data_IF_846168148931
#
_entry.id   IF_846168148931
#
_cell.length_a   1.000
_cell.length_b   1.000
_cell.length_c   1.000
_cell.angle_alpha   90.00
_cell.angle_beta   90.00
_cell.angle_gamma   90.00
#
_symmetry.space_group_name_H-M   'P 1'
#
loop_
_entity.id
_entity.type
_entity.pdbx_description
1 polymer ?
#
# COMPACT_ATOMS: atom_id res chain seq x y z
N UNK A 1 26.23 6.77 -19.41
CA UNK A 1 25.28 7.62 -18.56
C UNK A 1 24.60 6.46 -18.27
N UNK A 2 24.61 5.69 -16.65
CA UNK A 2 24.05 5.08 -16.19
C UNK A 2 22.63 5.65 -16.42
N UNK A 3 21.30 4.96 -16.05
CA UNK A 3 19.99 5.04 -16.58
C UNK A 3 19.68 4.97 -14.81
N UNK A 4 19.35 5.93 -13.60
CA UNK A 4 19.28 5.93 -12.91
C UNK A 4 17.63 5.40 -13.18
N UNK A 5 16.61 3.78 -13.21
CA UNK A 5 15.88 3.81 -12.83
C UNK A 5 15.34 3.81 -11.61
N UNK A 6 14.71 5.06 -11.16
CA UNK A 6 13.67 5.51 -10.37
C UNK A 6 13.07 3.96 -9.77
N UNK A 7 12.86 3.24 -8.28
CA UNK A 7 12.13 2.29 -7.68
C UNK A 7 10.77 3.35 -7.77
N UNK A 8 9.99 2.22 -8.34
CA UNK A 8 8.55 2.77 -8.58
C UNK A 8 7.87 3.88 -7.47
N UNK A 9 7.58 4.85 -7.80
CA UNK A 9 6.94 5.84 -7.01
C UNK A 9 5.42 5.67 -7.01
N UNK A 10 4.63 5.18 -5.94
CA UNK A 10 3.72 5.02 -5.73
C UNK A 10 3.17 6.70 -5.26
N UNK A 11 2.00 7.21 -5.78
CA UNK A 11 1.32 8.50 -5.68
C UNK A 11 -0.13 8.00 -5.38
N UNK A 12 -0.44 8.45 -3.96
CA UNK A 12 -1.80 7.94 -3.25
C UNK A 12 -2.64 9.29 -3.16
N UNK A 13 -3.67 9.37 -4.36
CA UNK A 13 -4.34 10.45 -4.61
C UNK A 13 -6.00 9.70 -4.24
N UNK A 14 -6.67 10.76 -3.57
CA UNK A 14 -7.74 10.56 -2.78
C UNK A 14 -8.05 9.62 -1.73
N UNK A 15 -7.64 9.68 -0.44
CA UNK A 15 -7.82 8.93 0.36
C UNK A 15 -8.80 8.20 1.10
N UNK A 16 -9.65 7.70 0.22
CA UNK A 16 -11.36 6.98 0.88
C UNK A 16 -10.82 6.19 1.32
N UNK A 17 -11.24 5.27 1.98
CA UNK A 17 -10.70 3.87 2.50
C UNK A 17 -10.92 2.53 1.18
N UNK A 18 -12.14 2.90 0.17
CA UNK A 18 -12.03 1.83 -0.34
C UNK A 18 -11.31 2.01 -1.86
N UNK A 19 -10.62 3.57 -2.42
CA UNK A 19 -9.90 3.45 -3.00
C UNK A 19 -8.44 3.21 -2.57
N UNK A 20 -8.12 3.18 -1.11
CA UNK A 20 -6.79 2.58 -0.68
C UNK A 20 -6.91 1.69 -0.39
N UNK A 21 -7.83 0.57 -0.39
CA UNK A 21 -7.73 -0.63 0.43
C UNK A 21 -7.78 -1.48 -0.97
N UNK A 22 -8.64 -0.84 -2.12
CA UNK A 22 -8.15 -1.44 -3.78
C UNK A 22 -6.73 -1.31 -4.13
N UNK A 23 -5.92 -0.33 -3.60
CA UNK A 23 -4.44 0.15 -4.55
C UNK A 23 -3.82 -0.69 -2.96
N UNK A 24 -4.03 -1.62 -2.49
CA UNK A 24 -3.32 -1.96 -1.58
C UNK A 24 -3.60 -3.65 -2.12
N UNK A 25 -4.60 -4.14 -2.51
CA UNK A 25 -5.14 -5.13 -2.72
C UNK A 25 -4.11 -5.70 -4.47
N UNK A 26 -3.73 -4.16 -4.87
CA UNK A 26 -3.19 -4.52 -6.13
C UNK A 26 -2.02 -4.47 -6.02
N UNK A 27 -1.40 -3.82 -4.81
CA UNK A 27 0.13 -3.80 -4.22
C UNK A 27 0.49 -5.57 -4.01
N UNK A 28 -0.46 -5.83 -3.09
CA UNK A 28 -0.09 -7.26 -2.99
C UNK A 28 0.05 -8.36 -3.58
N UNK A 29 -0.97 -8.07 -4.26
CA UNK A 29 -1.00 -9.50 -6.06
C UNK A 29 0.80 -8.97 -6.83
N UNK A 30 1.17 -7.68 -6.82
CA UNK A 30 2.78 -7.29 -7.17
C UNK A 30 3.83 -7.70 -6.30
N UNK A 31 3.56 -7.74 -4.94
CA UNK A 31 4.41 -8.44 -4.01
C UNK A 31 4.21 -10.25 -4.07
N UNK A 32 3.23 -10.78 -4.48
CA UNK A 32 3.03 -12.20 -4.63
C UNK A 32 4.04 -12.70 -5.36
N UNK A 33 3.80 -11.61 -6.83
CA UNK A 33 4.98 -12.02 -7.97
C UNK A 33 6.27 -11.88 -7.72
N UNK A 34 6.67 -10.69 -7.20
CA UNK A 34 8.19 -10.73 -6.49
C UNK A 34 8.56 -11.44 -5.30
N UNK A 35 8.01 -12.33 -4.47
CA UNK A 35 8.20 -12.77 -3.69
C UNK A 35 8.69 -14.30 -3.95
N UNK A 36 9.19 -14.05 -5.00
CA UNK A 36 10.12 -15.54 -5.21
C UNK A 36 10.95 -15.41 -5.38
N UNK A 37 11.48 -13.95 -5.01
CA UNK A 37 12.85 -13.71 -5.04
C UNK A 37 13.85 -13.87 -3.53
N UNK A 38 13.14 -13.87 -2.31
CA UNK A 38 13.47 -13.46 -1.21
C UNK A 38 14.41 -12.43 -0.97
N UNK A 39 14.01 -11.01 -1.61
CA UNK A 39 15.08 -9.72 -1.96
C UNK A 39 14.54 -9.01 -0.29
N UNK A 40 15.89 -7.87 -0.45
CA UNK A 40 15.23 -6.93 0.35
C UNK A 40 14.29 -5.74 0.25
N UNK A 41 14.45 -5.69 -1.40
CA UNK A 41 13.13 -4.81 -2.08
C UNK A 41 11.26 -5.76 -2.01
N UNK A 42 11.70 -7.41 -1.62
CA UNK A 42 10.43 -7.61 -1.23
C UNK A 42 9.72 -7.89 0.06
N UNK A 43 10.76 -7.70 1.27
CA UNK A 43 10.60 -7.59 2.39
C UNK A 43 10.38 -6.08 3.00
N UNK A 44 10.85 -4.78 1.85
CA UNK A 44 10.45 -3.75 2.50
C UNK A 44 8.98 -3.40 1.88
N UNK A 45 8.60 -3.98 0.52
CA UNK A 45 7.20 -3.93 0.12
C UNK A 45 6.31 -4.31 1.09
N UNK A 46 6.56 -5.77 1.61
CA UNK A 46 5.59 -6.10 2.41
C UNK A 46 5.18 -5.16 3.46
N UNK A 47 6.15 -4.75 4.07
CA UNK A 47 6.30 -3.23 5.21
C UNK A 47 5.31 -2.35 4.92
N UNK A 48 5.44 -2.32 3.40
CA UNK A 48 4.89 -0.87 3.31
C UNK A 48 3.38 -1.46 2.68
N UNK A 49 3.20 -2.87 2.56
CA UNK A 49 2.02 -3.12 2.37
C UNK A 49 1.14 -3.21 3.41
N UNK A 50 1.47 -3.38 4.42
CA UNK A 50 1.64 -3.72 6.31
C UNK A 50 1.01 -2.41 6.61
N UNK A 51 1.89 -0.80 6.43
CA UNK A 51 1.21 0.30 6.86
C UNK A 51 0.39 1.02 5.92
N UNK A 52 0.39 0.60 4.81
CA UNK A 52 -1.10 0.77 4.14
C UNK A 52 -2.60 0.09 4.69
N UNK A 53 -2.17 -1.30 4.83
CA UNK A 53 -3.85 -1.53 5.86
C UNK A 53 -3.65 -0.91 7.14
N UNK A 54 -2.45 -0.60 7.87
CA UNK A 54 -3.14 0.24 9.52
C UNK A 54 -3.52 1.58 9.16
N UNK A 55 -3.34 2.32 7.60
CA UNK A 55 -3.57 3.60 7.45
C UNK A 55 -5.18 3.85 7.34
N UNK A 56 -5.27 2.33 5.83
CA UNK A 56 -6.79 2.14 5.80
C UNK A 56 -7.61 1.70 6.89
N UNK A 57 -7.73 0.73 7.69
CA UNK A 57 -8.10 0.60 8.98
C UNK A 57 -8.71 1.88 9.98
N UNK A 58 -7.56 2.94 9.83
CA UNK A 58 -7.84 4.28 10.96
C UNK A 58 -8.65 5.05 9.89
N UNK A 59 -8.34 5.06 8.61
CA UNK A 59 -9.88 6.04 7.82
C UNK A 59 -11.12 5.74 8.23
N UNK A 60 -10.86 3.99 7.86
CA UNK A 60 -12.61 3.63 8.54
C UNK A 60 -12.98 3.65 9.66
N UNK A 61 -12.16 3.60 11.02
CA UNK A 61 -12.44 3.91 11.81
C UNK A 61 -13.20 5.60 12.12
N UNK A 62 -12.58 6.51 11.49
CA UNK A 62 -12.73 7.99 11.69
C UNK A 62 -13.90 7.82 10.76
N UNK A 63 -14.04 7.30 9.68
CA UNK A 63 -15.43 7.27 9.05
C UNK A 63 -16.53 6.67 9.79
N UNK A 64 -16.44 6.08 10.88
CA UNK A 64 -17.64 5.48 11.76
C UNK A 64 -17.84 6.11 12.75
N UNK A 65 -16.76 6.84 13.26
CA UNK A 65 -16.72 7.77 14.66
C UNK A 65 -17.22 8.90 14.50
N UNK A 66 -16.86 9.56 13.11
CA UNK A 66 -17.76 10.55 12.41
C UNK A 66 -19.77 10.41 12.00
N UNK A 67 -19.64 9.56 11.55
CA UNK A 67 -21.54 8.76 11.48
C UNK A 67 -22.10 8.70 12.69
N UNK A 68 -21.14 8.28 13.94
CA UNK A 68 -21.95 7.76 14.93
C UNK A 68 -22.53 9.07 15.98
N UNK A 69 -21.99 10.21 15.23
CA UNK A 69 -22.48 11.55 16.11
C UNK A 69 -23.19 12.09 15.54
#
# INVERSE_FOLDING_TARGET
MTIMQLPHTVTLNNLDAKNLHRQIIQLEAMCADLDADDSAEASTLKDTVRLLHEIEESLREQGRAMHHH
#
